data_IF_017564036422
#
_entry.id   IF_017564036422
#
_cell.length_a   1.000
_cell.length_b   1.000
_cell.length_c   1.000
_cell.angle_alpha   90.00
_cell.angle_beta   90.00
_cell.angle_gamma   90.00
#
_symmetry.space_group_name_H-M   'P 1'
#
loop_
_entity.id
_entity.type
_entity.pdbx_description
1 polymer ?
#
# COMPACT_ATOMS: atom_id res chain seq x y z
N UNK A 1 29.76 39.20 54.08
CA UNK A 1 29.45 37.96 53.45
C UNK A 1 27.72 38.15 53.42
N UNK A 2 27.06 38.38 53.96
CA UNK A 2 25.97 38.60 53.80
C UNK A 2 24.59 39.20 52.74
N UNK A 3 25.12 40.00 52.35
CA UNK A 3 25.07 40.98 50.98
C UNK A 3 25.28 40.29 50.03
N UNK A 4 26.24 39.47 49.52
CA UNK A 4 26.56 38.70 48.47
C UNK A 4 25.51 37.45 48.09
N UNK A 5 25.49 36.62 49.22
CA UNK A 5 24.43 35.58 49.75
C UNK A 5 23.62 35.86 49.47
N UNK A 6 22.19 37.20 50.13
CA UNK A 6 21.64 37.54 49.30
C UNK A 6 21.17 37.60 47.94
N UNK A 7 22.41 38.59 47.12
CA UNK A 7 22.08 38.78 45.94
C UNK A 7 22.28 37.40 45.25
N UNK A 8 22.92 36.50 45.62
CA UNK A 8 22.76 34.78 44.53
C UNK A 8 21.44 34.38 44.55
N UNK A 9 20.99 34.39 46.06
CA UNK A 9 20.03 33.45 46.55
C UNK A 9 18.95 33.93 45.51
N UNK A 10 18.92 35.78 45.36
CA UNK A 10 17.59 36.50 44.65
C UNK A 10 17.89 36.17 42.87
N UNK A 11 19.25 35.93 42.99
CA UNK A 11 19.38 36.03 41.07
C UNK A 11 19.16 33.95 40.96
N UNK A 12 19.29 33.34 41.77
CA UNK A 12 18.84 31.80 41.48
C UNK A 12 17.15 31.70 41.00
N UNK A 13 16.81 32.56 42.21
CA UNK A 13 14.95 32.20 42.22
C UNK A 13 14.54 33.35 41.24
N UNK A 14 15.22 34.22 40.43
CA UNK A 14 14.71 34.62 39.20
C UNK A 14 14.75 33.29 37.86
N UNK A 15 16.40 33.34 37.89
CA UNK A 15 16.81 32.42 36.78
C UNK A 15 15.39 31.00 36.67
N UNK A 16 15.51 30.40 38.39
CA UNK A 16 14.75 29.11 38.06
C UNK A 16 13.47 29.78 37.88
N UNK A 17 12.46 30.94 38.49
CA UNK A 17 10.81 31.12 37.76
C UNK A 17 11.03 31.29 36.11
N UNK A 18 11.80 31.84 36.02
CA UNK A 18 11.81 31.83 34.07
C UNK A 18 12.03 30.61 33.56
N UNK A 19 13.28 30.05 34.23
CA UNK A 19 12.54 28.51 33.29
C UNK A 19 11.84 27.92 33.76
N UNK A 20 11.04 27.31 34.44
CA UNK A 20 9.48 27.50 35.00
C UNK A 20 8.45 28.01 34.26
N UNK A 21 8.79 29.50 34.10
CA UNK A 21 7.46 29.96 33.02
C UNK A 21 7.97 29.01 31.25
N UNK A 22 9.05 29.24 31.33
CA UNK A 22 9.58 29.03 29.88
C UNK A 22 8.82 27.49 29.14
N UNK A 23 9.39 26.82 30.26
CA UNK A 23 8.72 25.26 30.52
C UNK A 23 7.39 25.10 30.35
N UNK A 24 6.62 25.77 31.52
CA UNK A 24 5.07 26.26 31.19
C UNK A 24 4.38 26.61 30.22
N UNK A 25 5.56 27.94 29.37
CA UNK A 25 5.18 28.14 28.36
C UNK A 25 5.16 27.85 27.12
N UNK A 26 6.06 26.82 26.88
CA UNK A 26 6.44 25.78 25.83
C UNK A 26 5.14 24.64 26.18
N UNK A 27 5.19 24.03 26.92
CA UNK A 27 4.04 23.48 27.11
C UNK A 27 2.57 23.63 26.82
N UNK A 28 2.43 25.13 27.02
CA UNK A 28 0.80 25.11 26.96
C UNK A 28 1.20 25.28 25.06
N UNK A 29 1.93 25.99 24.30
CA UNK A 29 2.25 26.33 23.33
C UNK A 29 2.30 24.99 22.57
N UNK A 30 2.87 23.63 22.94
CA UNK A 30 2.28 22.46 22.44
C UNK A 30 1.35 21.86 22.64
N UNK A 31 0.71 21.86 23.66
CA UNK A 31 -0.84 21.54 24.00
C UNK A 31 -1.59 22.72 23.14
N UNK A 32 -1.85 23.77 22.90
CA UNK A 32 -2.29 24.85 21.84
C UNK A 32 -2.19 23.93 20.74
N UNK A 33 -1.67 23.40 19.99
CA UNK A 33 -1.14 23.02 18.80
C UNK A 33 -1.22 21.92 18.65
N UNK A 34 -1.61 20.95 19.86
CA UNK A 34 -2.17 19.90 19.95
C UNK A 34 -3.91 19.95 19.46
N UNK A 35 -4.55 20.88 20.48
CA UNK A 35 -5.93 21.18 19.75
C UNK A 35 -6.05 22.08 18.79
N UNK A 36 -5.43 22.36 18.31
CA UNK A 36 -5.46 23.64 17.17
C UNK A 36 -5.57 22.81 15.71
N UNK A 37 -3.99 21.01 16.03
CA UNK A 37 -4.55 20.22 14.74
C UNK A 37 -5.60 19.45 15.14
N UNK A 38 -5.83 18.89 16.28
CA UNK A 38 -7.28 18.15 16.76
C UNK A 38 -8.16 18.98 16.51
N UNK A 39 -8.54 20.88 16.25
CA UNK A 39 -9.72 20.85 15.61
C UNK A 39 -9.45 21.14 13.56
N UNK A 40 -8.06 20.72 13.36
CA UNK A 40 -8.04 20.88 11.93
C UNK A 40 -8.05 19.36 11.61
N UNK A 41 -8.30 18.62 12.00
CA UNK A 41 -8.54 16.83 11.59
C UNK A 41 -9.28 16.32 12.98
N UNK A 42 -10.37 16.77 12.34
CA UNK A 42 -11.75 15.86 13.48
C UNK A 42 -11.52 14.58 13.34
N UNK A 43 -11.41 13.90 15.05
CA UNK A 43 -11.68 12.93 14.97
C UNK A 43 -11.78 11.92 14.39
N UNK A 44 -11.32 11.43 12.99
CA UNK A 44 -12.33 10.67 11.98
C UNK A 44 -12.39 9.57 12.69
N UNK A 45 -13.99 9.56 13.13
CA UNK A 45 -14.42 8.33 13.23
C UNK A 45 -14.01 7.54 12.12
N UNK A 46 -13.39 6.35 12.18
CA UNK A 46 -12.83 5.23 11.79
C UNK A 46 -14.00 5.24 10.39
N UNK A 47 -13.47 5.55 9.26
CA UNK A 47 -14.73 5.47 8.16
C UNK A 47 -14.42 3.92 8.09
N UNK A 48 -15.81 3.13 8.51
CA UNK A 48 -16.26 1.84 8.96
C UNK A 48 -15.00 1.84 8.02
N UNK A 49 -14.42 0.51 8.12
CA UNK A 49 -13.21 -1.10 7.41
C UNK A 49 -14.03 -1.33 6.54
N UNK A 50 -14.23 -1.16 5.06
CA UNK A 50 -15.84 -2.09 4.36
C UNK A 50 -16.15 -3.09 5.44
N UNK A 51 -17.29 -3.11 5.88
CA UNK A 51 -17.82 -3.91 6.19
C UNK A 51 -17.58 -5.69 4.87
N UNK A 52 -16.77 -6.12 6.03
CA UNK A 52 -16.14 -7.20 5.52
C UNK A 52 -16.80 -8.55 4.44
N UNK A 53 -18.12 -8.12 4.34
CA UNK A 53 -19.33 -8.99 3.61
C UNK A 53 -18.97 -9.35 2.08
N UNK A 54 -17.47 -8.59 1.20
CA UNK A 54 -17.60 -9.21 -0.10
C UNK A 54 -16.79 -10.39 0.77
N UNK A 55 -17.86 -11.63 0.61
CA UNK A 55 -17.04 -12.98 0.27
C UNK A 55 -15.94 -12.93 -0.94
N UNK A 56 -14.69 -12.91 -0.61
CA UNK A 56 -13.16 -13.13 -1.56
C UNK A 56 -13.15 -14.31 -2.26
N UNK A 57 -13.05 -14.36 -3.61
CA UNK A 57 -13.10 -14.88 -4.74
C UNK A 57 -12.07 -16.32 -4.00
N UNK A 58 -12.47 -17.08 -3.47
CA UNK A 58 -11.45 -18.37 -2.85
C UNK A 58 -11.42 -19.25 -4.26
N UNK A 59 -10.50 -19.86 -4.12
CA UNK A 59 -9.93 -20.76 -4.95
C UNK A 59 -9.03 -22.38 -4.01
N UNK A 60 -9.10 -23.09 -4.73
CA UNK A 60 -8.80 -24.34 -4.21
C UNK A 60 -7.05 -24.31 -4.53
N UNK A 61 -6.77 -23.78 -5.33
CA UNK A 61 -5.08 -23.28 -5.60
C UNK A 61 -4.73 -24.45 -7.05
N UNK A 62 -5.49 -24.75 -7.63
CA UNK A 62 -5.50 -24.89 -8.92
C UNK A 62 -5.77 -24.02 -10.37
N UNK A 63 -6.74 -23.21 -9.44
CA UNK A 63 -6.72 -21.88 -10.70
C UNK A 63 -6.04 -20.78 -10.15
N UNK A 64 -5.74 -19.54 -11.33
CA UNK A 64 -5.15 -18.53 -11.10
C UNK A 64 -5.50 -17.66 -9.83
N UNK A 65 -4.61 -17.22 -8.31
CA UNK A 65 -4.76 -16.83 -7.44
C UNK A 65 -3.53 -16.26 -6.83
N UNK A 66 -3.99 -15.19 -5.69
CA UNK A 66 -3.50 -14.63 -4.80
C UNK A 66 -2.70 -15.28 -3.71
N UNK A 67 -1.68 -15.81 -3.31
CA UNK A 67 -1.46 -16.27 -2.20
C UNK A 67 -0.99 -14.87 -0.95
N UNK A 68 -1.12 -14.92 0.22
CA UNK A 68 -0.94 -14.22 1.16
C UNK A 68 0.48 -15.07 1.89
N UNK A 69 1.36 -14.54 2.64
CA UNK A 69 2.94 -14.66 2.94
C UNK A 69 2.82 -13.46 4.07
N UNK A 70 2.90 -14.03 5.00
CA UNK A 70 3.62 -13.70 6.42
C UNK A 70 5.14 -13.36 5.87
N UNK A 71 6.27 -13.07 5.80
CA UNK A 71 7.60 -13.40 5.70
C UNK A 71 8.52 -12.81 6.64
N UNK A 72 9.32 -13.39 7.13
CA UNK A 72 10.72 -13.40 8.41
C UNK A 72 11.66 -13.72 7.95
N UNK A 73 12.69 -13.25 8.37
CA UNK A 73 14.00 -13.55 8.54
C UNK A 73 13.94 -15.20 9.27
N UNK A 74 15.16 -15.86 9.41
CA UNK A 74 15.29 -16.66 9.86
C UNK A 74 15.51 -16.88 11.31
N UNK A 75 16.41 -15.43 11.83
CA UNK A 75 16.57 -15.05 13.45
C UNK A 75 15.67 -14.47 14.20
N UNK A 76 14.65 -14.11 13.42
CA UNK A 76 13.55 -13.50 14.14
C UNK A 76 12.19 -14.35 14.78
N UNK A 77 11.64 -13.74 15.65
CA UNK A 77 10.76 -14.79 16.31
C UNK A 77 9.37 -14.71 15.39
N UNK A 78 8.75 -15.10 15.51
CA UNK A 78 7.11 -15.55 14.74
C UNK A 78 6.03 -14.29 15.55
N UNK A 79 5.65 -13.61 14.80
CA UNK A 79 4.38 -12.80 15.00
C UNK A 79 3.08 -13.34 13.42
N UNK A 80 3.26 -14.88 13.15
CA UNK A 80 2.64 -15.22 12.48
C UNK A 80 1.01 -14.76 13.00
N UNK A 81 1.01 -15.28 14.49
CA UNK A 81 -0.40 -16.02 14.54
C UNK A 81 -1.74 -14.35 15.01
N UNK A 82 -0.62 -13.38 15.53
CA UNK A 82 -1.32 -12.07 15.48
C UNK A 82 -1.16 -11.08 14.28
N UNK A 83 -0.13 -11.59 13.21
CA UNK A 83 -1.06 -10.60 11.71
C UNK A 83 -1.12 -11.41 11.04
N UNK A 84 -1.56 -12.86 10.72
CA UNK A 84 -2.35 -13.08 10.16
C UNK A 84 -3.97 -12.73 9.55
N UNK A 85 -4.61 -12.63 11.11
CA UNK A 85 -6.02 -12.36 10.69
C UNK A 85 -6.07 -11.14 10.24
N UNK A 86 -4.90 -10.14 10.43
CA UNK A 86 -4.61 -8.80 10.14
C UNK A 86 -4.81 -8.88 8.32
N UNK A 87 -3.43 -9.47 7.80
CA UNK A 87 -2.95 -9.93 6.49
C UNK A 87 -4.84 -10.31 5.58
N UNK A 88 -5.20 -10.92 6.38
CA UNK A 88 -6.76 -11.46 5.64
C UNK A 88 -7.80 -10.48 5.90
N UNK A 89 -7.86 -9.59 6.96
CA UNK A 89 -8.72 -8.56 6.72
C UNK A 89 -8.18 -7.39 5.76
N UNK A 90 -6.75 -7.22 5.63
CA UNK A 90 -6.65 -6.09 4.56
C UNK A 90 -6.80 -6.52 3.05
N UNK A 91 -6.81 -7.65 2.79
CA UNK A 91 -6.98 -8.60 1.57
C UNK A 91 -8.61 -8.21 1.32
N UNK A 92 -9.79 -8.52 2.21
CA UNK A 92 -10.76 -8.42 2.15
C UNK A 92 -11.43 -7.25 2.07
N UNK A 93 -10.71 -6.22 2.94
CA UNK A 93 -10.57 -4.90 2.28
C UNK A 93 -10.63 -4.23 0.81
N UNK A 94 -9.45 -4.80 0.44
CA UNK A 94 -8.93 -4.38 -0.73
C UNK A 94 -9.27 -5.09 -1.88
N UNK A 95 -9.93 -6.39 -1.99
CA UNK A 95 -10.90 -6.78 -2.82
C UNK A 95 -12.61 -6.09 -2.70
N UNK A 96 -12.89 -5.65 -1.82
CA UNK A 96 -13.69 -4.61 -1.27
C UNK A 96 -13.84 -3.90 -2.24
N UNK A 97 -12.36 -2.69 -2.58
CA UNK A 97 -12.77 -1.31 -3.07
C UNK A 97 -12.56 -1.95 -4.42
N UNK A 98 -12.16 -2.67 -5.14
CA UNK A 98 -12.16 -3.62 -6.44
C UNK A 98 -13.75 -4.02 -6.83
N UNK A 99 -14.38 -4.88 -5.77
CA UNK A 99 -15.83 -5.11 -6.02
C UNK A 99 -16.51 -3.57 -6.29
N UNK A 100 -16.95 -2.59 -5.26
CA UNK A 100 -17.37 -1.15 -5.09
C UNK A 100 -16.89 -0.69 -6.70
N UNK A 101 -16.06 -0.56 -6.73
CA UNK A 101 -15.94 -0.02 -8.27
C UNK A 101 -16.67 -0.50 -9.38
N UNK A 102 -16.61 -1.84 -9.38
CA UNK A 102 -17.43 -2.65 -10.20
C UNK A 102 -18.93 -2.44 -10.62
N UNK A 103 -18.86 -2.15 -9.57
CA UNK A 103 -20.27 -2.04 -8.69
C UNK A 103 -20.68 -0.70 -9.70
N UNK A 104 -20.31 0.22 -10.12
CA UNK A 104 -20.97 1.05 -10.97
C UNK A 104 -21.35 1.25 -12.01
N UNK A 105 -20.39 -0.29 -13.00
CA UNK A 105 -21.03 -0.99 -13.64
C UNK A 105 -22.17 -2.13 -13.82
N UNK A 106 -22.55 -2.64 -12.69
CA UNK A 106 -23.84 -3.29 -12.14
C UNK A 106 -23.16 -4.87 -12.58
N UNK A 107 -21.65 -4.67 -11.83
CA UNK A 107 -20.78 -5.77 -12.16
C UNK A 107 -20.22 -6.15 -10.30
N UNK A 108 -19.80 -7.12 -10.56
CA UNK A 108 -19.24 -7.72 -9.41
C UNK A 108 -17.33 -7.81 -10.02
N UNK A 109 -16.66 -7.88 -9.36
CA UNK A 109 -15.07 -8.18 -9.66
C UNK A 109 -14.35 -8.63 -8.59
N UNK A 110 -13.37 -9.39 -7.62
CA UNK A 110 -13.55 -9.75 -6.75
C UNK A 110 -11.86 -10.96 -7.03
N UNK A 111 -10.67 -10.18 -6.11
CA UNK A 111 -9.73 -11.05 -6.16
C UNK A 111 -9.74 -12.58 -6.08
N UNK A 112 -9.16 -13.15 -6.76
CA UNK A 112 -8.73 -14.98 -6.37
C UNK A 112 -7.82 -15.03 -5.51
N UNK A 113 -7.90 -15.55 -4.72
CA UNK A 113 -7.23 -15.81 -3.22
C UNK A 113 -7.11 -17.11 -2.87
N UNK A 114 -6.24 -17.69 -2.39
CA UNK A 114 -6.03 -19.10 -2.00
C UNK A 114 -6.80 -19.31 -0.48
N UNK A 115 -7.81 -20.05 -0.82
CA UNK A 115 -8.64 -20.45 0.89
C UNK A 115 -8.64 -21.39 1.09
N UNK A 116 -8.27 -21.57 2.35
CA UNK A 116 -8.00 -22.97 3.13
C UNK A 116 -9.41 -23.60 3.89
N UNK A 117 -9.62 -24.35 4.04
CA UNK A 117 -11.47 -24.66 4.98
C UNK A 117 -12.22 -23.50 5.03
N UNK A 118 -12.37 -22.72 3.34
CA UNK A 118 -13.41 -21.44 3.10
C UNK A 118 -12.88 -20.00 3.70
N UNK A 119 -11.89 -20.04 4.39
CA UNK A 119 -10.61 -18.84 5.38
C UNK A 119 -10.11 -18.45 3.57
N UNK A 120 -9.24 -17.45 3.91
CA UNK A 120 -8.27 -17.07 3.36
C UNK A 120 -6.76 -17.58 3.76
N UNK A 121 -6.18 -18.51 2.67
CA UNK A 121 -4.72 -18.98 3.39
C UNK A 121 -3.74 -18.05 3.52
N UNK A 122 -2.90 -18.10 4.97
CA UNK A 122 -1.82 -16.91 5.23
C UNK A 122 -0.78 -18.33 5.48
N UNK A 123 0.31 -18.37 4.37
CA UNK A 123 1.80 -18.66 4.66
C UNK A 123 2.25 -17.67 5.62
N UNK A 124 3.49 -18.94 6.46
CA UNK A 124 4.69 -18.25 7.25
C UNK A 124 5.72 -18.69 6.39
N UNK A 125 6.71 -17.67 5.91
CA UNK A 125 7.65 -18.05 5.20
C UNK A 125 9.25 -17.38 5.73
N UNK A 126 9.63 -18.82 6.45
CA UNK A 126 11.44 -18.26 7.35
C UNK A 126 12.12 -18.24 5.79
N UNK A 127 12.23 -17.15 5.69
CA UNK A 127 13.21 -16.88 4.87
C UNK A 127 14.80 -17.11 4.70
N UNK A 128 15.89 -17.34 4.02
CA UNK A 128 16.90 -18.19 4.02
C UNK A 128 18.02 -17.50 5.19
N UNK A 129 18.07 -16.24 5.21
CA UNK A 129 18.81 -14.56 5.50
C UNK A 129 18.44 -14.56 6.43
N UNK A 130 19.03 -13.94 7.40
CA UNK A 130 19.28 -12.38 8.78
C UNK A 130 18.47 -11.59 8.30
N UNK A 131 17.71 -11.28 9.20
CA UNK A 131 16.89 -9.37 9.36
C UNK A 131 18.02 -8.51 9.42
N UNK A 132 19.60 -8.32 9.32
CA UNK A 132 20.56 -7.17 9.14
C UNK A 132 20.62 -7.77 7.80
N UNK A 133 20.89 -8.71 7.20
CA UNK A 133 20.80 -8.81 5.72
C UNK A 133 20.07 -8.49 4.72
N UNK A 134 18.81 -8.80 4.83
CA UNK A 134 17.61 -7.90 4.25
C UNK A 134 17.41 -6.45 4.74
N UNK A 135 18.10 -5.84 5.97
CA UNK A 135 18.14 -4.76 6.13
C UNK A 135 19.28 -3.81 5.32
N UNK A 136 20.53 -4.28 5.02
CA UNK A 136 21.52 -3.78 4.50
C UNK A 136 21.82 -4.86 3.39
N UNK A 137 20.65 -4.95 2.37
CA UNK A 137 20.44 -5.89 1.60
C UNK A 137 21.28 -5.02 0.03
N UNK A 138 22.43 -5.43 -0.46
CA UNK A 138 22.82 -4.21 -1.54
C UNK A 138 22.66 -4.48 -2.84
N UNK A 139 21.83 -5.17 -3.05
CA UNK A 139 20.73 -4.96 -4.31
C UNK A 139 19.31 -4.62 -3.81
N UNK A 140 19.37 -4.01 -2.77
CA UNK A 140 17.64 -3.42 -2.49
C UNK A 140 16.70 -4.54 -2.01
N UNK A 141 16.42 -4.81 -0.53
CA UNK A 141 15.35 -5.96 0.23
C UNK A 141 14.07 -6.59 -0.64
N UNK A 142 13.59 -5.65 -2.05
CA UNK A 142 12.94 -6.48 -2.64
C UNK A 142 13.47 -7.39 -3.51
N UNK A 143 14.62 -7.35 -4.36
CA UNK A 143 15.19 -8.13 -5.06
C UNK A 143 16.04 -9.00 -4.46
N UNK A 144 16.19 -9.58 -3.20
CA UNK A 144 16.98 -10.42 -1.98
C UNK A 144 15.51 -11.04 -1.56
N UNK A 145 14.15 -10.57 -1.07
CA UNK A 145 12.70 -11.11 -0.77
C UNK A 145 13.08 -11.98 -2.53
N UNK A 146 12.18 -11.48 -3.44
CA UNK A 146 12.35 -12.21 -4.22
C UNK A 146 12.86 -13.45 -5.22
N UNK A 147 14.35 -13.21 -5.03
CA UNK A 147 14.63 -14.37 -4.98
C UNK A 147 14.90 -15.41 -4.40
N UNK A 148 14.86 -15.46 -2.42
CA UNK A 148 14.52 -16.20 -1.54
C UNK A 148 13.43 -16.46 -1.57
N UNK A 149 11.98 -16.01 -1.63
CA UNK A 149 10.84 -16.82 -1.88
C UNK A 149 10.85 -17.41 -2.99
N UNK A 150 11.43 -17.27 -4.19
CA UNK A 150 11.58 -18.07 -5.83
C UNK A 150 12.54 -19.45 -4.90
N UNK A 151 13.43 -19.45 -4.35
CA UNK A 151 14.28 -20.06 -4.09
C UNK A 151 13.62 -21.27 -2.82
N UNK A 152 12.66 -21.14 -2.15
CA UNK A 152 11.89 -21.58 -1.13
C UNK A 152 10.23 -22.00 -1.69
N UNK A 153 10.44 -22.06 -3.09
CA UNK A 153 9.43 -22.89 -3.97
C UNK A 153 7.92 -21.77 -3.57
N UNK A 154 8.13 -20.67 -3.62
CA UNK A 154 7.34 -19.51 -3.91
C UNK A 154 7.34 -18.87 -5.13
N UNK A 155 7.07 -20.45 -6.21
CA UNK A 155 7.54 -19.78 -7.80
C UNK A 155 6.51 -19.89 -8.62
N UNK A 156 5.24 -20.26 -8.34
CA UNK A 156 4.16 -20.78 -9.47
C UNK A 156 3.75 -20.15 -10.40
N UNK A 157 3.75 -20.34 -11.50
CA UNK A 157 2.98 -19.60 -12.47
C UNK A 157 1.39 -19.37 -12.34
N UNK A 158 0.75 -19.77 -11.90
CA UNK A 158 -0.36 -19.71 -11.63
C UNK A 158 -0.69 -18.54 -10.02
N UNK A 159 0.30 -18.49 -9.16
CA UNK A 159 0.23 -17.66 -8.13
C UNK A 159 1.01 -16.40 -8.33
N UNK A 160 0.23 -15.43 -7.51
CA UNK A 160 0.95 -14.21 -6.97
C UNK A 160 0.96 -14.05 -5.68
N UNK A 161 2.01 -13.56 -5.23
CA UNK A 161 2.57 -13.65 -4.06
C UNK A 161 2.17 -11.89 -3.58
N UNK A 162 1.40 -11.88 -2.26
CA UNK A 162 1.27 -10.72 -1.51
C UNK A 162 1.99 -10.86 -0.48
N UNK A 163 2.87 -10.49 -0.33
CA UNK A 163 4.09 -10.47 1.10
C UNK A 163 3.71 -9.51 1.57
N UNK A 164 3.54 -9.77 3.45
CA UNK A 164 4.32 -8.95 4.05
C UNK A 164 5.51 -9.08 4.96
N UNK A 165 6.45 -8.51 5.13
CA UNK A 165 7.50 -8.90 5.42
C UNK A 165 7.81 -8.09 6.57
N UNK A 166 8.19 -9.12 7.66
CA UNK A 166 8.11 -8.66 9.41
C UNK A 166 9.52 -8.31 9.60
N UNK A 167 10.46 -7.03 8.90
CA UNK A 167 11.72 -7.11 9.10
C UNK A 167 11.51 -5.37 8.02
N UNK A 168 13.27 -4.75 8.62
CA UNK A 168 13.93 -4.06 7.41
C UNK A 168 13.51 -3.98 6.72
N UNK A 169 14.03 -2.99 5.20
CA UNK A 169 13.83 -2.74 4.44
C UNK A 169 15.17 -1.66 4.08
N UNK A 170 15.48 -1.99 2.77
CA UNK A 170 16.24 -0.60 2.33
C UNK A 170 15.79 -0.43 0.75
N UNK A 171 16.42 0.48 0.08
CA UNK A 171 16.30 0.86 -1.40
C UNK A 171 14.92 1.18 -1.83
N UNK A 172 14.01 2.07 -1.24
CA UNK A 172 12.73 2.31 -1.76
C UNK A 172 12.60 3.86 -2.14
N UNK A 173 14.29 4.44 -1.90
CA UNK A 173 14.41 6.15 -2.71
C UNK A 173 13.61 7.04 -1.49
N UNK A 174 13.74 6.55 -0.44
CA UNK A 174 12.83 7.66 0.93
C UNK A 174 13.08 7.60 2.03
N UNK A 175 12.07 8.61 2.50
CA UNK A 175 12.27 8.30 4.22
C UNK A 175 12.23 6.68 5.08
N UNK A 176 10.77 5.94 4.36
CA UNK A 176 10.61 4.56 4.52
C UNK A 176 10.46 3.83 3.53
N UNK A 177 10.89 2.64 3.26
CA UNK A 177 9.96 1.39 2.42
C UNK A 177 8.60 1.03 3.17
N UNK A 178 7.85 1.18 2.37
CA UNK A 178 6.07 0.86 2.78
C UNK A 178 5.82 -0.17 1.71
N UNK A 179 6.40 0.06 0.89
CA UNK A 179 5.61 -1.20 -0.12
C UNK A 179 6.45 -1.15 -1.67
N UNK A 180 6.18 -2.29 -2.22
CA UNK A 180 6.99 -2.58 -3.55
C UNK A 180 6.36 -3.69 -4.21
N UNK A 181 6.71 -4.12 -5.55
CA UNK A 181 6.33 -4.94 -6.35
C UNK A 181 7.51 -5.84 -7.00
N UNK A 182 7.18 -6.78 -7.62
CA UNK A 182 7.97 -7.22 -9.01
C UNK A 182 7.45 -6.39 -9.98
N UNK A 183 9.11 -6.22 -11.06
CA UNK A 183 8.45 -5.09 -11.93
C UNK A 183 9.04 -6.09 -13.24
N UNK A 184 7.86 -5.88 -14.28
CA UNK A 184 7.28 -6.18 -15.74
C UNK A 184 7.57 -5.39 -16.54
N UNK A 185 8.21 -5.70 -17.67
CA UNK A 185 7.38 -4.27 -18.38
C UNK A 185 6.34 -4.03 -19.34
N UNK A 186 6.09 -3.20 -20.67
CA UNK A 186 4.93 -2.93 -20.72
C UNK A 186 4.46 -3.84 -21.30
N UNK A 187 3.27 -4.47 -21.40
CA UNK A 187 2.60 -5.54 -22.34
C UNK A 187 0.83 -4.79 -22.17
N UNK A 188 0.68 -4.35 -23.60
CA UNK A 188 -0.54 -3.66 -23.71
C UNK A 188 -1.82 -4.31 -24.46
N UNK A 189 -1.35 -5.63 -24.64
CA UNK A 189 -2.00 -6.83 -25.57
C UNK A 189 -3.17 -6.92 -24.60
N UNK A 190 -4.99 -7.02 -25.10
CA UNK A 190 -6.03 -7.82 -24.34
C UNK A 190 -6.04 -8.95 -25.02
N UNK A 191 -5.12 -10.15 -24.70
CA UNK A 191 -5.28 -11.06 -24.68
C UNK A 191 -5.00 -12.05 -23.30
N UNK A 192 -5.29 -13.15 -23.51
CA UNK A 192 -5.29 -13.92 -22.44
C UNK A 192 -3.16 -14.21 -22.10
N UNK A 193 -2.69 -14.34 -23.19
CA UNK A 193 -1.12 -14.46 -23.35
C UNK A 193 -0.60 -13.26 -22.61
N UNK A 194 -1.22 -11.70 -22.45
CA UNK A 194 -0.43 -10.87 -21.35
C UNK A 194 0.13 -11.18 -20.62
N UNK A 195 1.53 -10.85 -19.82
CA UNK A 195 2.28 -11.06 -19.00
C UNK A 195 2.28 -11.27 -18.20
N UNK A 196 1.08 -10.04 -17.46
CA UNK A 196 0.71 -10.06 -16.10
C UNK A 196 -0.15 -11.28 -15.53
N UNK A 197 -0.60 -12.33 -17.17
CA UNK A 197 -1.75 -13.40 -16.79
C UNK A 197 -0.94 -14.44 -16.37
N UNK A 198 0.44 -14.23 -16.22
CA UNK A 198 0.92 -15.81 -15.34
C UNK A 198 1.84 -15.25 -14.25
N UNK A 199 2.15 -15.49 -13.48
CA UNK A 199 3.03 -15.53 -12.23
C UNK A 199 4.49 -15.86 -12.35
N UNK A 200 5.32 -16.59 -11.52
CA UNK A 200 5.37 -15.93 -9.92
C UNK A 200 5.21 -14.37 -10.17
N UNK A 201 4.74 -13.49 -9.33
CA UNK A 201 5.07 -12.09 -9.13
C UNK A 201 5.19 -11.96 -7.66
N UNK A 202 5.27 -10.77 -6.80
CA UNK A 202 5.55 -9.82 -5.43
C UNK A 202 4.89 -8.75 -5.25
N UNK A 203 4.06 -9.14 -4.56
CA UNK A 203 3.48 -7.74 -4.12
C UNK A 203 3.57 -7.69 -2.65
N UNK A 204 4.79 -6.53 -1.87
CA UNK A 204 5.53 -6.48 -1.41
C UNK A 204 5.00 -5.49 -0.02
N UNK A 205 4.60 -5.49 1.04
CA UNK A 205 4.37 -4.87 1.63
C UNK A 205 5.24 -5.06 2.94
N UNK A 206 6.36 -3.89 3.49
CA UNK A 206 6.95 -3.80 4.82
C UNK A 206 6.28 -3.39 5.75
N UNK A 207 6.81 -3.79 7.18
CA UNK A 207 7.12 -3.30 8.27
C UNK A 207 7.57 -2.15 8.29
N UNK A 208 6.54 -1.36 8.95
CA UNK A 208 6.66 0.36 9.20
C UNK A 208 6.21 0.82 10.39
N UNK A 209 6.71 1.84 11.63
CA UNK A 209 5.74 1.61 12.51
C UNK A 209 5.29 2.58 12.33
N UNK A 210 3.91 2.74 12.98
CA UNK A 210 2.48 4.02 13.06
C UNK A 210 3.45 5.10 13.22
N UNK A 211 4.48 5.43 14.06
CA UNK A 211 4.57 7.12 13.91
C UNK A 211 5.37 7.66 12.77
N UNK A 212 5.74 6.75 11.84
CA UNK A 212 6.63 6.70 10.25
C UNK A 212 5.58 6.91 10.00
N UNK A 213 4.12 6.30 9.89
CA UNK A 213 2.88 6.39 8.98
C UNK A 213 2.42 7.43 9.35
N UNK A 214 1.96 7.43 10.65
CA UNK A 214 1.18 8.87 10.88
C UNK A 214 1.98 10.46 10.65
N UNK A 215 3.52 10.47 10.57
CA UNK A 215 4.03 11.36 9.76
C UNK A 215 4.16 11.64 8.80
N UNK A 216 3.77 10.30 7.61
CA UNK A 216 3.90 10.16 6.16
C UNK A 216 2.43 10.89 5.76
N UNK A 217 1.68 10.07 6.25
CA UNK A 217 0.35 9.85 5.97
C UNK A 217 -1.01 10.12 6.97
N UNK A 218 -0.57 10.67 7.60
CA UNK A 218 -1.64 11.45 8.48
C UNK A 218 -2.89 10.24 8.99
N UNK A 219 -1.99 9.03 9.29
CA UNK A 219 -3.05 7.65 9.53
C UNK A 219 -2.28 6.94 10.06
N UNK A 220 -2.85 5.35 10.52
CA UNK A 220 -2.35 4.35 11.19
C UNK A 220 -2.24 3.36 9.82
N UNK A 221 -0.97 2.46 10.62
CA UNK A 221 -0.82 1.51 9.20
C UNK A 221 -1.98 0.49 9.14
N UNK A 222 -2.64 -0.23 10.32
CA UNK A 222 -3.79 -0.94 9.68
C UNK A 222 -5.11 0.11 8.97
N UNK A 223 -5.17 1.13 8.82
CA UNK A 223 -6.09 2.11 7.78
C UNK A 223 -5.39 1.94 6.13
N UNK A 224 -4.04 2.07 5.89
CA UNK A 224 -3.57 2.31 5.09
C UNK A 224 -3.06 0.85 4.00
N UNK A 225 -3.18 -0.11 5.06
CA UNK A 225 -2.06 -1.36 4.67
C UNK A 225 -3.53 -2.17 3.55
N UNK A 226 -4.65 -2.19 3.38
CA UNK A 226 -5.38 -2.61 2.75
C UNK A 226 -4.71 -2.06 0.72
N UNK A 227 -4.89 -0.56 0.80
CA UNK A 227 -4.52 0.29 0.03
C UNK A 227 -3.23 -0.08 -0.94
N UNK A 228 -1.90 -0.24 0.16
CA UNK A 228 -0.72 -0.42 -0.02
C UNK A 228 -0.69 -1.59 -1.00
N UNK A 229 -1.27 -3.15 -0.42
CA UNK A 229 -1.30 -3.95 -0.72
C UNK A 229 -2.32 -4.26 -2.14
N UNK A 230 -3.67 -3.14 -2.21
CA UNK A 230 -3.80 -3.42 -3.35
C UNK A 230 -3.49 -2.33 -4.74
N UNK A 231 -2.75 -1.55 -4.28
CA UNK A 231 -1.56 -0.95 -5.19
C UNK A 231 -0.50 -1.45 -5.65
N UNK A 232 0.44 -2.43 -5.23
CA UNK A 232 1.26 -2.97 -5.10
C UNK A 232 0.57 -4.22 -6.15
N UNK A 233 -0.20 -5.07 -5.86
CA UNK A 233 -0.84 -6.27 -6.73
C UNK A 233 -1.67 -5.61 -7.57
N UNK A 234 -2.39 -4.63 -7.86
CA UNK A 234 -2.57 -3.80 -8.93
C UNK A 234 -1.05 -4.04 -9.76
N UNK A 235 -0.06 -3.26 -9.22
CA UNK A 235 0.92 -3.34 -10.48
C UNK A 235 1.71 -4.74 -10.91
N UNK A 236 1.13 -5.90 -9.95
CA UNK A 236 1.15 -7.48 -10.51
C UNK A 236 0.48 -7.87 -11.07
N UNK A 237 -0.88 -7.21 -11.40
CA UNK A 237 -1.68 -7.07 -12.49
C UNK A 237 -1.97 -6.50 -14.02
N UNK A 238 -0.71 -5.42 -14.06
CA UNK A 238 -0.27 -4.86 -15.06
C UNK A 238 -0.67 -2.99 -14.96
N UNK A 239 -1.32 -2.56 -13.57
CA UNK A 239 -1.45 -1.49 -13.66
C UNK A 239 -0.03 -0.87 -13.19
N UNK A 240 0.19 0.25 -13.59
CA UNK A 240 -0.58 1.16 -14.67
C UNK A 240 -0.02 1.11 -16.32
N UNK A 241 -0.35 0.52 -17.73
CA UNK A 241 0.27 0.57 -18.44
C UNK A 241 0.59 2.00 -18.89
N UNK A 242 1.85 2.27 -19.77
CA UNK A 242 3.28 3.44 -20.29
C UNK A 242 1.65 4.34 -21.31
N UNK A 243 1.20 3.32 -21.88
CA UNK A 243 0.38 3.95 -22.83
C UNK A 243 -0.93 4.61 -22.21
N UNK A 244 -1.40 3.70 -20.88
CA UNK A 244 -2.56 4.44 -20.36
C UNK A 244 -2.95 6.16 -20.39
N UNK A 245 -4.07 6.51 -21.03
CA UNK A 245 -4.38 7.90 -20.82
C UNK A 245 -3.73 9.27 -20.34
N UNK A 246 -3.65 8.48 -18.84
CA UNK A 246 -3.14 9.07 -17.89
C UNK A 246 -2.04 9.08 -17.23
N UNK A 247 -1.01 8.11 -17.85
CA UNK A 247 0.42 7.44 -17.28
C UNK A 247 1.50 8.73 -16.91
N UNK A 248 1.76 8.68 -16.44
CA UNK A 248 3.03 9.25 -15.67
C UNK A 248 4.52 9.10 -16.46
N UNK A 249 4.40 10.32 -17.07
CA UNK A 249 5.74 10.62 -18.04
C UNK A 249 7.06 9.96 -18.12
N UNK A 250 7.66 9.02 -16.67
CA UNK A 250 8.88 9.05 -16.81
C UNK A 250 9.22 7.82 -18.02
N UNK A 251 10.01 8.24 -19.16
CA UNK A 251 10.42 7.19 -20.08
C UNK A 251 11.49 6.16 -19.51
N UNK A 252 11.81 5.59 -18.60
CA UNK A 252 12.40 4.60 -17.95
C UNK A 252 12.02 3.87 -16.92
N UNK A 253 10.13 4.33 -16.45
CA UNK A 253 10.19 3.26 -15.96
C UNK A 253 9.27 2.20 -16.74
N UNK A 254 9.69 1.18 -16.52
CA UNK A 254 8.54 -0.57 -16.73
C UNK A 254 7.69 -0.42 -16.54
N UNK A 255 7.19 0.13 -15.42
CA UNK A 255 6.03 -0.15 -14.60
C UNK A 255 5.26 1.69 -14.58
N UNK A 256 4.45 2.54 -14.52
CA UNK A 256 4.20 3.45 -14.18
C UNK A 256 2.46 3.59 -13.30
N UNK A 257 2.40 4.65 -12.93
CA UNK A 257 1.13 5.58 -12.05
C UNK A 257 0.59 6.18 -12.59
N UNK A 258 -0.94 6.45 -12.23
CA UNK A 258 -1.70 7.81 -12.74
C UNK A 258 -1.28 9.15 -12.41
N UNK A 259 -2.05 9.88 -13.20
CA UNK A 259 -1.73 10.89 -12.77
C UNK A 259 -3.42 11.92 -12.95
N UNK A 260 -4.69 11.11 -12.93
CA UNK A 260 -5.75 11.65 -12.66
C UNK A 260 -5.83 12.35 -11.79
N UNK A 261 -5.59 12.57 -10.64
CA UNK A 261 -5.67 12.77 -9.25
C UNK A 261 -4.86 12.99 -8.57
N UNK A 262 -4.21 13.93 -7.72
CA UNK A 262 -3.02 13.62 -6.31
C UNK A 262 -2.89 12.90 -5.67
N UNK A 263 -1.20 12.43 -5.81
CA UNK A 263 -1.29 11.31 -4.83
C UNK A 263 -1.76 11.05 -3.24
N UNK A 264 -2.33 9.81 -2.75
CA UNK A 264 -2.83 9.69 -1.68
C UNK A 264 -1.98 10.62 -0.21
N UNK A 265 -2.82 11.01 0.06
CA UNK A 265 -2.13 11.94 1.64
C UNK A 265 -1.68 13.50 1.02
N UNK A 266 -1.88 13.58 -0.16
CA UNK A 266 -1.97 14.92 -0.88
C UNK A 266 -3.17 15.57 -1.54
N UNK A 267 -4.36 14.90 -1.11
CA UNK A 267 -5.90 15.11 -1.52
C UNK A 267 -6.48 14.95 -2.94
N UNK A 268 -5.81 13.66 -3.05
CA UNK A 268 -6.63 12.55 -4.22
C UNK A 268 -6.63 11.06 -3.38
N UNK A 269 -7.21 10.30 -3.98
CA UNK A 269 -8.46 8.99 -3.66
C UNK A 269 -7.66 7.68 -4.61
N UNK A 270 -7.22 8.11 -5.80
CA UNK A 270 -6.73 6.91 -6.57
C UNK A 270 -5.95 5.94 -6.57
N UNK A 271 -5.76 5.12 -6.13
CA UNK A 271 -4.41 4.30 -5.57
C UNK A 271 -3.32 4.24 -6.48
N UNK A 272 -3.57 4.23 -7.85
CA UNK A 272 -2.49 4.10 -8.54
C UNK A 272 -1.65 5.26 -9.12
N UNK A 273 -2.22 6.75 -8.57
CA UNK A 273 -1.70 7.72 -8.77
C UNK A 273 -0.22 8.12 -7.72
N UNK A 274 0.30 8.91 -8.26
CA UNK A 274 1.84 8.80 -7.36
C UNK A 274 2.61 10.09 -8.94
N UNK A 275 3.54 10.43 -8.39
CA UNK A 275 4.46 11.26 -9.08
C UNK A 275 5.95 10.08 -9.34
N UNK A 276 6.11 9.94 -10.45
CA UNK A 276 7.03 9.30 -10.75
C UNK A 276 9.00 9.80 -11.25
N UNK A 277 8.47 10.81 -11.38
CA UNK A 277 9.08 11.72 -11.81
C UNK A 277 8.71 13.66 -11.32
N UNK A 278 10.21 14.53 -11.22
CA UNK A 278 9.98 15.90 -10.81
C UNK A 278 9.10 16.67 -12.33
N UNK A 279 8.04 17.17 -11.93
CA UNK A 279 7.12 18.13 -12.33
C UNK A 279 6.18 17.29 -13.02
N UNK A 280 5.93 15.39 -12.74
CA UNK A 280 4.18 15.46 -13.22
C UNK A 280 3.14 16.90 -12.19
N UNK A 281 2.41 16.66 -13.71
CA UNK A 281 1.29 17.85 -13.75
C UNK A 281 -0.39 16.32 -13.21
N UNK A 282 -0.78 16.37 -12.09
CA UNK A 282 -1.96 15.87 -11.34
C UNK A 282 -2.77 16.63 -12.11
N UNK A 283 -4.05 15.72 -12.16
CA UNK A 283 -5.56 15.93 -12.55
C UNK A 283 -6.54 16.40 -11.36
N UNK A 284 -7.76 16.16 -11.19
CA UNK A 284 -8.14 16.11 -10.16
C UNK A 284 -9.81 15.58 -10.72
N UNK A 285 -9.95 14.21 -11.04
CA UNK A 285 -11.27 13.69 -11.26
C UNK A 285 -11.52 13.09 -9.85
N UNK A 286 -10.73 12.53 -8.84
CA UNK A 286 -11.39 11.95 -7.76
C UNK A 286 -10.58 12.59 -6.85
N UNK A 287 -11.03 14.02 -6.40
CA UNK A 287 -10.61 14.95 -5.44
C UNK A 287 -11.03 14.22 -3.97
N UNK A 288 -10.22 14.40 -2.89
CA UNK A 288 -10.75 14.43 -1.41
C UNK A 288 -9.65 13.04 -0.79
N UNK A 289 -9.90 12.31 0.02
CA UNK A 289 -9.46 11.48 0.86
C UNK A 289 -9.90 9.90 0.92
N UNK A 290 -10.81 10.32 0.99
CA UNK A 290 -11.85 9.24 0.98
C UNK A 290 -13.18 9.26 0.27
N UNK A 291 -14.03 8.06 -0.18
CA UNK A 291 -13.34 6.74 -0.39
C UNK A 291 -12.12 6.71 -1.17
N UNK A 292 -11.15 5.59 -0.71
CA UNK A 292 -10.04 5.36 -1.76
C UNK A 292 -11.05 4.67 -3.13
N UNK A 293 -10.14 4.92 -4.55
CA UNK A 293 -10.73 4.49 -5.76
C UNK A 293 -10.10 3.79 -6.43
N UNK A 294 -10.55 2.66 -6.89
CA UNK A 294 -9.09 1.67 -7.74
C UNK A 294 -8.90 2.19 -9.23
N UNK A 295 -9.76 2.96 -10.13
CA UNK A 295 -9.04 3.53 -11.46
C UNK A 295 -10.52 4.96 -11.38
N UNK A 296 -9.60 6.01 -11.12
CA UNK A 296 -10.63 7.44 -11.46
C UNK A 296 -11.02 7.51 -12.64
N UNK A 297 -11.89 7.97 -13.22
CA UNK A 297 -12.45 8.09 -14.47
C UNK A 297 -12.49 7.16 -15.46
N UNK A 298 -11.87 5.63 -14.56
CA UNK A 298 -12.16 4.29 -15.53
C UNK A 298 -11.57 3.98 -17.12
N UNK A 299 -10.46 4.82 -17.12
CA UNK A 299 -10.16 4.63 -18.31
C UNK A 299 -8.39 4.58 -18.92
N UNK A 300 -7.40 4.15 -17.40
CA UNK A 300 -6.26 3.77 -17.59
C UNK A 300 -5.77 2.74 -17.28
N UNK A 301 -6.64 2.00 -16.33
CA UNK A 301 -6.37 0.57 -16.14
C UNK A 301 -7.23 -0.36 -15.89
N UNK A 302 -8.82 0.20 -15.36
CA UNK A 302 -9.99 -1.07 -14.87
C UNK A 302 -11.32 -0.43 -14.95
N UNK A 303 -11.52 -1.38 -16.02
CA UNK A 303 -13.04 -0.81 -16.15
C UNK A 303 -13.74 -2.20 -16.88
N UNK A 304 -15.08 -2.75 -16.18
CA UNK A 304 -15.55 -4.07 -16.66
C UNK A 304 -16.13 -4.39 -17.66
N UNK A 305 -16.67 -2.93 -17.82
CA UNK A 305 -17.45 -3.18 -19.13
C UNK A 305 -17.01 -1.02 -20.07
N UNK A 306 -15.94 -1.47 -20.20
CA UNK A 306 -15.48 0.20 -21.32
C UNK A 306 -16.23 0.21 -22.47
N UNK A 307 -16.43 1.49 -22.91
CA UNK A 307 -17.10 1.79 -24.25
C UNK A 307 -16.61 1.34 -24.97
N UNK A 308 -17.08 0.70 -26.12
CA UNK A 308 -16.82 0.19 -27.70
C UNK A 308 -15.59 1.39 -27.91
N UNK A 309 -14.16 1.13 -28.43
CA UNK A 309 -13.17 1.82 -29.38
C UNK A 309 -12.41 2.86 -28.14
N UNK A 310 -12.94 2.91 -26.64
CA UNK A 310 -11.95 3.05 -25.36
C UNK A 310 -10.55 2.79 -25.30
N UNK A 311 -9.64 3.31 -24.28
CA UNK A 311 -8.38 2.46 -24.09
C UNK A 311 -8.77 1.65 -24.12
N UNK A 312 -9.35 0.92 -22.84
CA UNK A 312 -9.70 -0.53 -22.08
C UNK A 312 -10.48 -1.11 -22.62
N UNK A 313 -11.34 -0.96 -23.79
CA UNK A 313 -11.93 -1.92 -24.91
C UNK A 313 -10.98 -2.47 -25.66
N UNK A 314 -9.54 -1.96 -25.76
CA UNK A 314 -8.32 -2.26 -26.82
C UNK A 314 -7.12 -2.74 -26.43
N UNK A 315 -6.66 -2.14 -25.14
CA UNK A 315 -5.44 -2.49 -24.21
C UNK A 315 -5.75 -3.05 -23.74
N UNK A 316 -4.59 -3.37 -22.51
CA UNK A 316 -4.48 -3.85 -21.30
C UNK A 316 -5.40 -3.84 -20.26
N UNK A 317 -6.48 -4.33 -19.59
CA UNK A 317 -7.76 -3.39 -18.85
C UNK A 317 -7.54 -4.91 -17.87
N UNK A 318 -7.22 -4.63 -16.78
CA UNK A 318 -7.68 -5.35 -15.22
C UNK A 318 -9.12 -5.75 -14.84
N UNK A 319 -10.33 -4.85 -15.55
CA UNK A 319 -11.62 -5.12 -15.30
C UNK A 319 -11.95 -6.32 -16.69
N UNK A 320 -10.58 -6.72 -17.19
CA UNK A 320 -11.23 -7.37 -18.71
C UNK A 320 -11.68 -9.20 -18.30
N UNK A 321 -12.88 -10.03 -18.65
CA UNK A 321 -12.48 -11.02 -18.18
C UNK A 321 -11.68 -11.90 -19.08
N UNK A 322 -10.61 -11.95 -19.45
CA UNK A 322 -9.18 -12.16 -19.92
C UNK A 322 -8.13 -12.55 -18.37
N UNK A 323 -8.38 -11.20 -17.62
CA UNK A 323 -7.36 -11.34 -16.34
C UNK A 323 -8.30 -12.44 -15.43
N UNK A 324 -6.97 -13.05 -15.37
CA UNK A 324 -7.12 -14.78 -14.46
C UNK A 324 -7.14 -14.79 -13.42
N UNK A 325 -6.24 -13.49 -12.63
CA UNK A 325 -6.35 -13.08 -11.26
C UNK A 325 -7.94 -12.46 -10.81
N UNK A 326 -9.16 -12.55 -11.51
CA UNK A 326 -9.79 -11.56 -10.78
C UNK A 326 -11.04 -12.53 -11.26
N UNK A 327 -11.93 -12.59 -10.45
CA UNK A 327 -13.71 -13.14 -10.79
C UNK A 327 -14.35 -11.92 -11.08
N UNK A 328 -14.85 -11.81 -12.29
CA UNK A 328 -16.14 -11.03 -12.44
C UNK A 328 -18.08 -11.94 -12.50
N UNK A 329 -18.20 -11.09 -12.37
CA UNK A 329 -20.22 -11.53 -11.91
C UNK A 329 -20.52 -10.57 -12.42
N UNK A 330 -22.00 -10.76 -13.46
CA UNK A 330 -23.35 -9.66 -12.87
C UNK A 330 -24.10 -9.85 -12.23
#
# INVERSE_FOLDING_TARGET
MKKKIIKRIIIITVVINVIIFLVIAGKITIEKSKEEIAKRFPSFSQPALFDGSTKSACTDGEDYHAQIVYARAKDTTSRYQDLSPKLRSWFRSADGIVNEEAKKFKMSANLKVLCENGEISVIEAVLPNTDVYYASAPQETRKALIKDLGLSGYNKENTKYIVWYDGKASGCGGNACISQQSIKGPDDQLSEDNIYNVGPDYAILYKVDDATIQQLLGTSYDMVAPILMLHEYAHTLGAVQPSAPHATKKETSAQKHCIDSPTIGQGGTDIMCKSDAQGEVFGNECPGMFPFRFDCNNDDYFNPKPDPGSYLATHWNLGSPLNRFIKFGQ
#
